data_IF_271762561201
#
_entry.id   IF_271762561201
#
_cell.length_a   1.000
_cell.length_b   1.000
_cell.length_c   1.000
_cell.angle_alpha   90.00
_cell.angle_beta   90.00
_cell.angle_gamma   90.00
#
_symmetry.space_group_name_H-M   'P 1'
#
loop_
_entity.id
_entity.type
_entity.pdbx_description
1 polymer ?
#
# COMPACT_ATOMS: atom_id res chain seq x y z
N UNK A 1 -11.83 16.74 17.79
CA UNK A 1 -11.32 15.47 18.23
C UNK A 1 -10.10 15.09 17.99
N UNK A 2 -9.18 14.81 19.04
CA UNK A 2 -7.86 14.24 18.42
C UNK A 2 -8.12 12.80 18.23
N UNK A 3 -8.03 13.01 16.51
CA UNK A 3 -8.11 11.60 15.89
C UNK A 3 -6.39 10.51 16.92
N UNK A 4 -7.17 9.52 17.06
CA UNK A 4 -6.17 8.53 17.76
C UNK A 4 -5.05 7.99 16.91
N UNK A 5 -3.64 7.91 17.07
CA UNK A 5 -2.39 7.94 16.58
C UNK A 5 -2.47 6.19 15.84
N UNK A 6 -3.62 5.45 16.83
CA UNK A 6 -3.69 4.39 16.30
C UNK A 6 -4.53 3.62 15.58
N UNK A 7 -5.04 4.87 15.02
CA UNK A 7 -6.97 4.62 13.82
C UNK A 7 -6.03 5.42 12.19
N UNK A 8 -5.31 6.17 12.57
CA UNK A 8 -4.32 7.43 11.97
C UNK A 8 -3.19 6.23 11.24
N UNK A 9 -2.26 4.96 11.70
CA UNK A 9 -1.97 4.20 11.55
C UNK A 9 -2.66 2.58 10.77
N UNK A 10 -3.86 2.98 11.12
CA UNK A 10 -4.85 1.85 10.49
C UNK A 10 -5.37 2.30 9.02
N UNK A 11 -5.41 3.52 9.07
CA UNK A 11 -5.76 4.39 7.94
C UNK A 11 -4.44 4.27 6.81
N UNK A 12 -3.95 4.76 7.65
CA UNK A 12 -2.27 5.22 6.52
C UNK A 12 -2.01 3.15 5.90
N UNK A 13 -2.18 2.58 6.73
CA UNK A 13 -1.74 0.55 6.43
C UNK A 13 -3.21 0.01 5.02
N UNK A 14 -4.34 0.73 5.59
CA UNK A 14 -4.93 0.38 4.67
C UNK A 14 -4.86 0.75 3.18
N UNK A 15 -4.84 2.20 2.57
CA UNK A 15 -4.49 2.86 1.94
C UNK A 15 -3.10 2.54 0.96
N UNK A 16 -1.98 2.13 1.76
CA UNK A 16 -0.73 1.36 1.09
C UNK A 16 -1.08 0.62 0.79
N UNK A 17 -1.37 -0.09 1.76
CA UNK A 17 -2.16 -2.16 1.18
C UNK A 17 -2.73 -2.06 -0.08
N UNK A 18 -3.71 -0.86 -0.08
CA UNK A 18 -4.86 -1.20 -1.89
C UNK A 18 -4.00 -0.28 -2.66
N UNK A 19 -2.96 0.84 -2.59
CA UNK A 19 -2.01 1.03 -3.45
C UNK A 19 -1.39 0.16 -4.04
N UNK A 20 -0.59 -0.81 -3.06
CA UNK A 20 -0.03 -1.61 -3.90
C UNK A 20 -0.65 -3.00 -4.42
N UNK A 21 -1.89 -3.31 -3.86
CA UNK A 21 -1.97 -4.35 -4.51
C UNK A 21 -2.62 -3.89 -5.87
N UNK A 22 -3.43 -2.29 -6.13
CA UNK A 22 -3.96 -2.08 -7.26
C UNK A 22 -2.74 -1.91 -8.15
N UNK A 23 -1.31 -1.53 -8.09
CA UNK A 23 0.18 -1.66 -8.63
C UNK A 23 -0.20 -2.73 -9.23
N UNK A 24 -0.22 -4.10 -8.45
CA UNK A 24 0.30 -5.31 -9.21
C UNK A 24 -0.75 -5.60 -10.10
N UNK A 25 -2.22 -5.33 -9.87
CA UNK A 25 -3.51 -5.93 -10.64
C UNK A 25 -3.58 -5.12 -12.27
N UNK A 26 -2.64 -3.85 -12.22
CA UNK A 26 -2.94 -3.24 -13.03
C UNK A 26 -1.44 -3.76 -13.92
N UNK A 27 -0.13 -4.04 -13.38
CA UNK A 27 0.87 -4.61 -14.28
C UNK A 27 0.74 -6.44 -14.53
N UNK A 28 -0.63 -7.07 -13.95
CA UNK A 28 -1.07 -8.12 -14.40
C UNK A 28 -1.96 -8.36 -15.41
N UNK A 29 -2.37 -7.42 -15.71
CA UNK A 29 -3.76 -7.22 -16.72
C UNK A 29 -3.43 -6.36 -17.99
N UNK A 30 -4.09 -7.12 -19.13
CA UNK A 30 -3.49 -6.75 -20.29
C UNK A 30 -4.80 -5.57 -20.73
N UNK A 31 -5.60 -5.53 -20.56
CA UNK A 31 -7.01 -4.97 -20.58
C UNK A 31 -7.01 -3.67 -20.43
N UNK A 32 -6.61 -2.46 -21.11
CA UNK A 32 -6.70 -1.24 -21.01
C UNK A 32 -7.47 -0.15 -20.04
N UNK A 33 -8.80 -0.34 -20.98
CA UNK A 33 -9.70 -0.15 -19.45
C UNK A 33 -9.72 -0.69 -17.95
N UNK A 34 -9.90 -1.61 -17.90
CA UNK A 34 -9.70 -2.32 -16.41
C UNK A 34 -8.24 -1.67 -16.09
N UNK A 35 -6.85 -1.87 -16.44
CA UNK A 35 -5.23 -1.03 -15.98
C UNK A 35 -5.90 0.36 -15.76
N UNK A 36 -6.71 1.35 -16.67
CA UNK A 36 -7.28 2.77 -15.75
C UNK A 36 -7.77 2.89 -14.91
N UNK A 37 -8.56 2.04 -14.36
CA UNK A 37 -9.43 1.78 -13.30
C UNK A 37 -9.05 1.66 -11.94
N UNK A 38 -7.55 0.07 -12.25
CA UNK A 38 -6.75 0.44 -11.30
C UNK A 38 -5.09 1.62 -10.81
N UNK A 39 -4.99 2.26 -12.22
CA UNK A 39 -4.29 2.99 -11.62
C UNK A 39 -4.99 4.39 -11.11
N UNK A 40 -6.05 4.78 -11.52
CA UNK A 40 -7.53 5.60 -10.92
C UNK A 40 -7.29 5.43 -9.37
N UNK A 41 -7.46 4.06 -9.08
CA UNK A 41 -7.85 3.16 -7.56
C UNK A 41 -6.49 3.36 -6.70
N UNK A 42 -5.12 3.12 -7.23
CA UNK A 42 -3.88 3.62 -6.86
C UNK A 42 -3.36 4.35 -6.83
N UNK A 43 -3.86 5.88 -7.41
CA UNK A 43 -3.44 7.14 -7.28
C UNK A 43 -4.25 7.62 -6.00
N UNK A 44 -5.47 7.06 -5.68
CA UNK A 44 -6.31 8.07 -4.70
C UNK A 44 -5.89 7.18 -3.52
N UNK A 45 -5.74 5.86 -3.57
CA UNK A 45 -5.47 5.53 -2.32
C UNK A 45 -3.84 6.26 -1.83
N UNK A 46 -3.12 5.95 -2.75
CA UNK A 46 -1.84 6.66 -2.03
C UNK A 46 -2.06 7.97 -1.73
N UNK A 47 -2.63 8.87 -2.34
CA UNK A 47 -2.70 10.49 -1.89
C UNK A 47 -3.36 10.36 -0.47
N UNK A 48 -4.46 9.06 0.10
CA UNK A 48 -5.04 8.83 1.15
C UNK A 48 -3.84 8.59 2.18
N UNK A 49 -2.90 7.95 1.69
CA UNK A 49 -2.02 7.35 2.22
C UNK A 49 -0.63 8.88 3.14
N UNK A 50 -0.92 9.42 2.03
CA UNK A 50 0.14 10.41 2.06
C UNK A 50 0.09 11.40 3.22
N UNK A 51 -1.83 11.94 3.42
CA UNK A 51 -2.34 13.01 4.23
C UNK A 51 -2.26 11.86 5.62
N UNK A 52 -2.42 10.64 5.69
CA UNK A 52 -2.41 10.21 6.59
C UNK A 52 -1.11 10.10 7.58
N UNK A 53 -0.21 9.63 6.21
CA UNK A 53 1.55 9.58 7.12
C UNK A 53 1.87 11.25 7.88
N UNK A 54 1.09 12.36 7.14
CA UNK A 54 1.71 13.22 7.69
C UNK A 54 0.63 14.08 9.06
N UNK A 55 -0.31 13.29 9.29
CA UNK A 55 -0.47 13.09 10.46
C UNK A 55 -0.45 12.56 11.35
N UNK A 56 0.50 11.42 11.39
CA UNK A 56 0.77 10.25 11.91
C UNK A 56 2.06 11.06 12.50
N UNK A 57 2.96 11.22 12.18
CA UNK A 57 3.93 11.93 11.64
C UNK A 57 4.80 12.87 10.88
N UNK A 58 4.88 14.23 11.32
CA UNK A 58 4.94 15.01 10.25
C UNK A 58 6.63 14.17 9.40
N UNK A 59 5.92 14.78 7.70
CA UNK A 59 7.07 13.87 7.03
C UNK A 59 8.47 14.14 7.24
N UNK A 60 9.22 15.40 7.79
CA UNK A 60 10.27 15.77 8.20
C UNK A 60 11.71 14.76 9.32
N UNK A 61 9.91 13.89 10.26
CA UNK A 61 10.27 13.29 11.00
C UNK A 61 10.28 11.39 10.49
N UNK A 62 11.67 10.98 10.08
CA UNK A 62 10.82 8.92 10.29
C UNK A 62 10.12 8.75 11.07
N UNK A 63 10.25 7.51 10.87
CA UNK A 63 9.33 6.76 12.00
C UNK A 63 9.92 5.84 12.92
N UNK A 64 9.81 5.59 14.31
CA UNK A 64 10.63 4.35 14.81
C UNK A 64 11.54 3.48 13.78
N UNK A 65 12.79 3.14 14.22
CA UNK A 65 12.81 2.03 13.14
C UNK A 65 11.70 1.16 13.53
N UNK A 66 11.51 0.69 14.48
CA UNK A 66 10.46 -0.64 15.46
C UNK A 66 8.95 -1.18 14.37
N UNK A 67 8.68 0.93 14.36
CA UNK A 67 7.14 1.17 13.86
C UNK A 67 7.37 0.44 12.47
N UNK A 68 8.58 0.85 11.57
CA UNK A 68 8.34 0.81 10.28
C UNK A 68 8.58 -0.55 9.89
N UNK A 69 9.62 -1.39 10.53
CA UNK A 69 9.64 -3.50 10.44
C UNK A 69 8.20 -3.62 10.71
N UNK A 70 7.56 -3.16 11.79
CA UNK A 70 6.20 -3.59 11.73
C UNK A 70 4.73 -3.26 10.41
N UNK A 71 5.39 -1.89 10.54
CA UNK A 71 4.31 -1.91 9.40
C UNK A 71 4.95 -2.58 7.77
N UNK A 72 5.96 -2.45 7.98
CA UNK A 72 6.10 -3.46 6.65
C UNK A 72 5.77 -4.72 6.54
N UNK A 73 5.86 -5.50 8.00
CA UNK A 73 5.56 -7.08 8.00
C UNK A 73 4.06 -6.77 8.20
N UNK A 74 3.30 -6.06 8.20
CA UNK A 74 1.54 -6.19 8.33
C UNK A 74 1.51 -5.59 7.16
N UNK A 75 1.59 -4.78 6.51
CA UNK A 75 1.68 -4.44 4.86
C UNK A 75 1.97 -5.71 3.74
N UNK A 76 3.08 -6.31 3.42
CA UNK A 76 3.54 -7.29 3.10
C UNK A 76 2.46 -8.42 3.23
N UNK A 77 2.00 -9.27 4.69
CA UNK A 77 1.58 -10.17 4.57
C UNK A 77 -0.61 -9.34 4.20
N UNK A 78 -0.45 -8.54 4.59
CA UNK A 78 -1.87 -8.31 3.77
C UNK A 78 -2.38 -8.27 2.39
N UNK A 79 -1.05 -7.47 1.79
CA UNK A 79 -1.49 -8.28 0.07
C UNK A 79 -0.66 -9.00 -0.30
N UNK A 80 0.09 -10.22 0.39
CA UNK A 80 0.17 -11.35 -0.18
C UNK A 80 -1.18 -12.07 -0.12
N UNK A 81 -2.51 -11.65 1.41
CA UNK A 81 -3.06 -12.42 1.47
C UNK A 81 -4.01 -12.24 0.43
N UNK A 82 -4.51 -11.02 0.07
CA UNK A 82 -5.55 -10.29 -0.65
C UNK A 82 -5.18 -11.15 -2.28
N UNK A 83 -3.87 -10.79 -2.86
CA UNK A 83 -3.50 -11.36 -3.74
C UNK A 83 -3.45 -12.47 -4.06
N UNK A 84 -3.05 -13.74 -3.53
CA UNK A 84 -3.89 -15.50 -2.85
C UNK A 84 -5.21 -15.23 -3.16
N UNK A 85 -5.78 -14.23 -2.92
CA UNK A 85 -7.46 -14.40 -2.95
C UNK A 85 -8.32 -13.92 -4.20
N UNK A 86 -7.26 -13.12 -4.90
CA UNK A 86 -7.58 -12.72 -6.26
C UNK A 86 -7.07 -13.97 -7.25
N UNK A 87 -6.04 -14.53 -7.23
CA UNK A 87 -5.73 -15.83 -7.54
C UNK A 87 -6.87 -17.02 -7.91
N UNK A 88 -7.05 -17.18 -6.17
CA UNK A 88 -8.04 -18.04 -6.01
C UNK A 88 -9.00 -17.98 -6.90
N UNK A 89 -9.69 -16.31 -7.40
CA UNK A 89 -11.12 -16.40 -8.04
C UNK A 89 -10.81 -15.79 -9.42
N UNK A 90 -9.34 -16.55 -9.72
CA UNK A 90 -9.12 -16.65 -11.56
C UNK A 90 -8.36 -15.20 -12.28
N UNK A 91 -7.81 -14.63 -11.04
CA UNK A 91 -6.83 -13.40 -11.48
C UNK A 91 -5.99 -14.45 -12.25
N UNK A 92 -4.83 -14.22 -13.06
CA UNK A 92 -3.43 -14.37 -13.96
C UNK A 92 -2.81 -13.53 -14.01
N UNK A 93 -1.29 -14.10 -13.79
CA UNK A 93 -0.15 -13.24 -13.72
C UNK A 93 0.27 -12.45 -12.97
N UNK A 94 -0.48 -12.84 -11.64
CA UNK A 94 -0.09 -11.75 -10.36
C UNK A 94 1.44 -12.14 -10.09
N UNK A 95 2.26 -11.03 -10.33
CA UNK A 95 3.80 -11.11 -9.55
C UNK A 95 3.98 -10.91 -8.34
N UNK A 96 3.99 -11.94 -7.84
CA UNK A 96 3.91 -11.42 -5.80
C UNK A 96 5.40 -11.30 -5.34
N UNK A 97 6.58 -11.48 -6.67
CA UNK A 97 7.82 -10.93 -6.19
C UNK A 97 7.88 -9.23 -6.44
N UNK A 98 6.80 -8.58 -7.20
CA UNK A 98 6.72 -6.85 -6.78
C UNK A 98 6.34 -6.47 -5.28
N UNK A 99 5.82 -7.21 -4.24
CA UNK A 99 5.36 -6.81 -2.88
C UNK A 99 6.50 -6.14 -2.23
N UNK A 100 7.73 -6.85 -2.03
CA UNK A 100 8.29 -5.77 -1.41
C UNK A 100 8.74 -5.03 -1.68
N UNK A 101 8.90 -4.84 -3.29
CA UNK A 101 9.83 -4.13 -4.08
C UNK A 101 8.74 -2.94 -3.88
N UNK A 102 7.49 -3.02 -4.08
CA UNK A 102 6.32 -2.08 -3.90
C UNK A 102 6.44 -1.40 -2.71
N UNK A 103 6.80 -2.24 -1.64
CA UNK A 103 6.58 -1.58 -0.60
C UNK A 103 7.62 -0.98 0.17
N UNK A 104 8.84 -1.05 -0.05
CA UNK A 104 10.24 -0.25 -0.36
C UNK A 104 9.94 0.96 -1.02
N UNK A 105 9.49 0.51 -2.32
CA UNK A 105 9.42 2.17 -3.18
C UNK A 105 8.85 3.12 -2.40
N UNK A 106 7.34 2.40 -1.92
CA UNK A 106 6.22 3.38 -1.25
C UNK A 106 6.57 3.86 0.37
N UNK A 107 7.45 3.17 1.02
CA UNK A 107 8.33 3.56 2.28
C UNK A 107 8.94 4.38 1.91
N UNK A 108 10.13 4.61 0.82
CA UNK A 108 11.08 5.67 0.55
C UNK A 108 9.98 6.81 0.00
N UNK A 109 9.02 6.93 -0.84
CA UNK A 109 8.55 7.91 -1.33
C UNK A 109 7.79 8.40 -0.23
N UNK A 110 7.18 8.16 0.64
CA UNK A 110 6.60 8.47 1.98
C UNK A 110 7.83 8.42 3.19
N UNK A 111 8.51 8.49 2.90
CA UNK A 111 9.81 9.33 4.31
C UNK A 111 9.62 8.31 5.83
N UNK A 112 9.38 7.05 5.11
CA UNK A 112 9.23 6.09 6.52
C UNK A 112 11.05 5.65 6.49
N UNK A 113 11.26 5.01 5.52
CA UNK A 113 13.12 4.49 5.21
C UNK A 113 13.60 5.30 4.53
#
# INVERSE_FOLDING_TARGET
>A
MAQNRNQLIQLFVGNIYNAIVHSILEKAIDKEEIKEKYDKELKSSFAKAEIYRAKINPINNAFPTNDAEELRKIIINRVNRELKNRELRGYKNIDFSLVEILVEDYFKKLNIV
#
